data_IF_472017337254
#
_entry.id   IF_472017337254
#
_cell.length_a   1.000
_cell.length_b   1.000
_cell.length_c   1.000
_cell.angle_alpha   90.00
_cell.angle_beta   90.00
_cell.angle_gamma   90.00
#
_symmetry.space_group_name_H-M   'P 1'
#
loop_
_entity.id
_entity.type
_entity.pdbx_description
1 polymer ?
#
# COMPACT_ATOMS: atom_id res chain seq x y z
N UNK A 1 -11.76 47.12 23.45
CA UNK A 1 -10.34 46.84 23.23
C UNK A 1 -10.58 46.23 21.84
N UNK A 2 -9.72 46.70 20.60
CA UNK A 2 -9.27 45.43 19.21
C UNK A 2 -8.57 45.39 19.53
N UNK A 3 -8.18 43.53 19.17
CA UNK A 3 -7.15 42.62 18.67
C UNK A 3 -7.30 42.10 17.39
N UNK A 4 -6.10 42.07 16.85
CA UNK A 4 -6.26 41.12 15.30
C UNK A 4 -5.99 39.66 15.56
N UNK A 5 -6.84 39.10 14.57
CA UNK A 5 -6.46 37.29 14.62
C UNK A 5 -5.94 37.33 12.71
N UNK A 6 -5.05 36.17 13.33
CA UNK A 6 -4.46 36.06 11.93
C UNK A 6 -4.69 34.12 11.33
N UNK A 7 -4.74 34.25 10.31
CA UNK A 7 -4.78 32.32 9.99
C UNK A 7 -3.84 32.28 9.27
N UNK A 8 -2.81 31.09 9.39
CA UNK A 8 -2.04 30.49 9.10
C UNK A 8 -2.08 29.40 8.21
N UNK A 9 -2.36 28.97 6.98
CA UNK A 9 -2.67 27.61 6.16
C UNK A 9 -1.18 27.06 5.77
N UNK A 10 -1.28 25.82 6.18
CA UNK A 10 -0.04 25.26 6.07
C UNK A 10 0.24 24.41 4.30
N UNK A 11 1.05 25.03 4.24
CA UNK A 11 1.21 24.36 2.43
C UNK A 11 1.57 23.11 2.13
N UNK A 12 2.03 22.38 0.69
CA UNK A 12 2.37 21.02 0.86
C UNK A 12 3.41 20.45 0.91
N UNK A 13 4.76 21.75 1.18
CA UNK A 13 6.18 21.62 1.37
C UNK A 13 6.27 21.78 3.18
N UNK A 14 4.74 21.85 3.61
CA UNK A 14 4.68 22.37 5.59
C UNK A 14 5.41 23.65 5.69
N UNK A 15 5.29 24.70 5.15
CA UNK A 15 5.16 26.11 5.47
C UNK A 15 4.23 26.81 5.50
N UNK A 16 4.45 27.42 6.27
CA UNK A 16 2.70 28.47 6.73
C UNK A 16 2.47 29.48 6.03
N UNK A 17 1.31 29.75 5.46
CA UNK A 17 1.25 31.23 5.09
C UNK A 17 0.13 31.84 5.28
N UNK A 18 0.15 33.30 5.44
CA UNK A 18 -0.94 34.02 5.95
C UNK A 18 -2.03 34.00 5.02
N UNK A 19 -3.12 33.74 5.34
CA UNK A 19 -4.45 33.68 4.74
C UNK A 19 -4.76 35.49 5.04
N UNK A 20 -4.64 36.30 4.23
CA UNK A 20 -4.63 37.47 4.33
C UNK A 20 -6.58 38.14 4.52
N UNK A 21 -7.01 37.77 3.74
CA UNK A 21 -8.52 37.72 3.24
C UNK A 21 -9.37 37.05 4.49
N UNK A 22 -8.67 35.88 5.28
CA UNK A 22 -9.67 35.48 6.44
C UNK A 22 -8.95 36.64 7.84
N UNK A 23 -8.18 37.52 7.43
CA UNK A 23 -7.82 38.28 9.06
C UNK A 23 -8.60 39.28 9.46
N UNK A 24 -9.15 38.29 10.47
CA UNK A 24 -9.93 40.05 11.17
C UNK A 24 -9.38 40.70 12.75
N UNK A 25 -10.14 42.08 12.61
CA UNK A 25 -9.80 43.01 13.33
C UNK A 25 -11.09 42.76 14.18
N UNK A 26 -11.41 42.40 15.64
CA UNK A 26 -11.91 42.23 16.31
C UNK A 26 -12.20 43.55 17.32
N UNK A 27 -13.37 43.82 17.98
CA UNK A 27 -13.06 44.92 18.72
C UNK A 27 -13.97 44.91 19.81
N UNK A 28 -14.00 43.44 20.57
CA UNK A 28 -15.06 42.95 21.47
C UNK A 28 -13.68 42.28 22.83
N UNK A 29 -12.59 42.74 22.51
CA UNK A 29 -11.86 42.27 23.52
C UNK A 29 -12.00 43.54 24.90
N UNK A 30 -11.84 42.54 25.86
CA UNK A 30 -11.04 43.66 27.52
C UNK A 30 -9.86 43.51 27.60
N UNK A 31 -9.79 45.04 27.72
CA UNK A 31 -8.28 45.12 28.19
C UNK A 31 -8.07 44.45 29.50
N UNK A 32 -6.64 43.67 29.32
CA UNK A 32 -5.90 42.85 30.55
C UNK A 32 -6.26 41.25 30.52
N UNK A 33 -7.72 41.35 29.70
CA UNK A 33 -8.88 39.93 29.83
C UNK A 33 -7.97 39.01 28.68
N UNK A 34 -7.96 37.67 28.91
CA UNK A 34 -7.37 36.83 27.64
C UNK A 34 -8.88 36.46 26.17
N UNK A 35 -7.96 36.64 25.07
CA UNK A 35 -8.52 36.72 23.89
C UNK A 35 -9.82 35.10 24.15
N UNK A 36 -10.37 34.97 23.16
CA UNK A 36 -11.42 34.22 23.12
C UNK A 36 -11.28 33.26 21.87
N UNK A 37 -10.57 33.66 20.98
CA UNK A 37 -10.58 33.33 19.64
C UNK A 37 -10.58 31.77 19.51
N UNK A 38 -11.86 31.51 18.28
CA UNK A 38 -11.99 30.31 17.57
C UNK A 38 -11.28 30.24 16.47
N UNK A 39 -11.39 28.98 16.14
CA UNK A 39 -10.73 28.43 14.92
C UNK A 39 -12.07 28.73 13.84
N UNK A 40 -11.74 29.01 12.27
CA UNK A 40 -12.65 28.71 11.62
C UNK A 40 -12.77 27.82 10.98
N UNK A 41 -13.86 27.25 9.87
CA UNK A 41 -13.58 25.82 8.82
C UNK A 41 -12.59 26.71 8.02
N UNK A 42 -12.16 25.38 7.64
CA UNK A 42 -11.28 25.36 6.37
C UNK A 42 -11.11 24.25 5.51
N UNK A 43 -11.86 24.20 4.79
CA UNK A 43 -12.27 22.45 3.73
C UNK A 43 -10.48 22.00 3.89
N UNK A 44 -10.15 20.84 4.27
CA UNK A 44 -9.57 20.31 3.88
C UNK A 44 -7.81 20.20 5.33
N UNK A 45 -8.04 21.33 6.14
CA UNK A 45 -7.12 21.94 7.30
C UNK A 45 -7.92 21.57 8.88
N UNK A 46 -7.49 21.38 9.24
CA UNK A 46 -7.15 20.70 11.08
C UNK A 46 -6.63 22.13 11.70
N UNK A 47 -7.13 22.58 11.97
CA UNK A 47 -6.58 23.95 13.17
C UNK A 47 -5.85 23.11 14.31
N UNK A 48 -4.77 23.83 14.51
CA UNK A 48 -4.03 23.37 15.87
C UNK A 48 -4.74 24.58 17.01
N UNK A 49 -3.86 24.03 18.30
CA UNK A 49 -4.50 24.71 19.98
C UNK A 49 -4.12 26.19 19.48
N UNK A 50 -4.75 27.06 19.98
CA UNK A 50 -4.83 28.64 20.18
C UNK A 50 -4.32 28.70 21.45
N UNK A 51 -2.91 29.53 21.13
CA UNK A 51 -2.43 30.16 22.43
C UNK A 51 -3.23 31.09 22.40
N UNK A 52 -4.26 31.50 23.09
CA UNK A 52 -5.35 32.87 23.54
C UNK A 52 -3.98 34.34 24.21
N UNK A 53 -3.83 35.07 24.17
CA UNK A 53 -3.24 35.88 24.45
C UNK A 53 -3.93 37.34 25.47
N UNK A 54 -3.57 37.93 26.56
CA UNK A 54 -3.68 39.30 27.25
C UNK A 54 -3.90 40.45 26.09
N UNK A 55 -5.34 40.94 26.16
CA UNK A 55 -5.54 42.01 25.32
C UNK A 55 -5.00 43.53 25.62
N UNK A 56 -3.77 44.00 25.04
CA UNK A 56 -3.17 44.84 25.41
C UNK A 56 -4.42 46.25 25.16
N UNK A 57 -4.45 47.27 25.72
CA UNK A 57 -5.35 48.58 25.80
C UNK A 57 -5.05 49.52 24.30
N UNK A 58 -3.73 49.12 23.72
CA UNK A 58 -3.55 49.99 22.64
C UNK A 58 -4.11 49.08 21.19
N UNK A 59 -4.40 48.18 21.44
CA UNK A 59 -4.70 46.96 20.65
C UNK A 59 -3.83 46.56 19.56
N UNK A 60 -2.86 46.30 19.98
CA UNK A 60 -1.63 45.97 19.18
C UNK A 60 -1.43 44.39 19.77
N UNK A 61 -3.00 43.76 20.07
CA UNK A 61 -2.58 42.03 20.37
C UNK A 61 -2.71 41.59 19.21
N UNK A 62 -1.59 40.58 18.72
CA UNK A 62 -2.10 39.65 17.24
C UNK A 62 -2.43 38.12 18.04
N UNK A 63 -3.33 37.49 17.56
CA UNK A 63 -3.73 36.16 17.81
C UNK A 63 -2.90 35.68 16.50
N UNK A 64 -2.53 34.04 16.43
CA UNK A 64 -2.29 33.80 15.14
C UNK A 64 -2.45 32.09 15.38
N UNK A 65 -3.67 32.01 14.56
CA UNK A 65 -4.40 30.44 14.33
C UNK A 65 -3.40 29.78 13.30
N UNK A 66 -3.02 28.35 13.36
CA UNK A 66 -2.80 27.64 12.35
C UNK A 66 -3.46 26.30 12.41
N UNK A 67 -3.56 26.00 10.75
CA UNK A 67 -4.30 25.31 10.54
C UNK A 67 -3.31 24.05 9.79
N UNK A 68 -3.27 22.99 9.59
CA UNK A 68 -2.57 21.99 9.49
C UNK A 68 -2.85 21.49 8.30
N UNK A 69 -2.39 21.00 6.97
CA UNK A 69 -3.13 20.64 5.82
C UNK A 69 -3.44 19.04 6.50
N UNK A 70 -4.68 18.78 6.42
CA UNK A 70 -5.19 17.24 6.36
C UNK A 70 -4.31 16.22 5.64
N UNK A 71 -3.63 14.89 6.41
CA UNK A 71 -3.38 13.66 5.86
C UNK A 71 -3.94 12.50 5.72
N UNK A 72 -3.81 11.74 4.41
CA UNK A 72 -4.17 10.65 3.83
C UNK A 72 -3.58 9.52 3.81
N UNK A 73 -3.98 8.43 3.73
CA UNK A 73 -3.19 7.14 3.77
C UNK A 73 -4.00 6.66 2.36
N UNK A 74 -3.00 6.16 1.80
CA UNK A 74 -3.01 5.21 0.49
C UNK A 74 -1.75 4.17 0.47
N UNK A 75 -3.02 3.34 0.07
CA UNK A 75 -2.07 2.00 0.44
C UNK A 75 -2.33 0.68 -1.28
N UNK A 76 -1.06 0.41 -1.04
CA UNK A 76 -1.16 -0.85 -2.63
C UNK A 76 -0.70 -2.06 -2.14
N UNK A 77 -1.55 -2.88 -2.48
CA UNK A 77 -1.61 -4.07 -1.89
C UNK A 77 -1.35 -5.15 -3.72
N UNK A 78 -0.66 -6.48 -2.96
CA UNK A 78 -0.32 -7.77 -3.90
C UNK A 78 -1.69 -7.75 -4.38
N UNK A 79 -2.86 -8.12 -4.00
CA UNK A 79 -4.22 -8.98 -4.31
C UNK A 79 -4.26 -10.35 -4.13
N UNK A 80 -4.57 -10.94 -4.15
CA UNK A 80 -4.99 -12.30 -3.80
C UNK A 80 -3.76 -13.30 -4.22
N UNK A 81 -3.04 -13.30 -5.46
CA UNK A 81 -2.15 -13.98 -6.05
C UNK A 81 -0.58 -13.69 -5.19
N UNK A 82 -0.88 -12.46 -4.35
CA UNK A 82 0.40 -11.89 -3.64
C UNK A 82 -0.26 -11.80 -2.31
N UNK A 83 -0.84 -12.39 -2.17
CA UNK A 83 -1.19 -12.12 -0.36
C UNK A 83 -0.56 -12.22 1.16
N UNK A 84 0.40 -12.90 0.20
CA UNK A 84 1.91 -12.64 1.43
C UNK A 84 2.83 -11.84 1.03
N UNK A 85 2.60 -10.85 0.63
CA UNK A 85 3.32 -9.88 0.93
C UNK A 85 2.79 -8.63 1.33
N UNK A 86 3.05 -7.66 1.76
CA UNK A 86 2.84 -6.87 3.40
C UNK A 86 2.74 -6.05 1.81
N UNK A 87 1.43 -4.89 2.13
CA UNK A 87 1.20 -3.89 1.17
C UNK A 87 1.88 -2.64 1.59
N UNK A 88 1.84 -1.78 0.53
CA UNK A 88 2.86 -0.92 0.78
C UNK A 88 2.15 0.72 1.03
N UNK A 89 2.24 1.04 2.30
CA UNK A 89 1.17 1.99 2.65
C UNK A 89 2.10 3.64 2.75
N UNK A 90 1.44 4.91 2.01
CA UNK A 90 1.90 5.91 2.09
C UNK A 90 0.96 7.00 2.64
N UNK A 91 1.74 7.80 3.39
CA UNK A 91 1.09 8.91 4.31
C UNK A 91 1.48 10.10 3.60
N UNK A 92 0.57 10.97 2.99
CA UNK A 92 0.79 12.50 1.70
C UNK A 92 -0.25 13.15 2.43
N UNK A 93 -0.06 14.34 2.75
CA UNK A 93 -0.67 15.71 2.77
C UNK A 93 -1.87 15.98 1.28
N UNK A 94 -3.37 16.09 1.88
CA UNK A 94 -4.49 16.44 0.51
C UNK A 94 -3.99 17.19 -0.62
N UNK A 95 -3.97 17.17 -1.40
CA UNK A 95 -3.62 17.38 -2.32
C UNK A 95 -1.75 17.12 -2.93
N UNK A 96 -1.39 16.25 -2.63
CA UNK A 96 0.10 16.15 -3.03
C UNK A 96 0.14 14.58 -3.99
N UNK A 97 0.84 14.76 -5.08
CA UNK A 97 1.18 13.76 -5.58
C UNK A 97 2.68 13.07 -5.16
N UNK A 98 1.50 11.77 -5.24
CA UNK A 98 2.32 10.47 -4.78
C UNK A 98 2.62 9.99 -6.35
N UNK A 99 3.81 9.00 -6.73
CA UNK A 99 4.14 8.29 -7.27
C UNK A 99 3.54 6.78 -7.01
N UNK A 100 2.93 6.07 -7.55
CA UNK A 100 2.38 4.73 -8.16
C UNK A 100 3.77 3.68 -7.87
N UNK A 101 4.02 2.50 -6.71
CA UNK A 101 5.33 1.86 -6.38
C UNK A 101 4.97 0.78 -7.89
N UNK A 102 6.20 0.66 -8.80
CA UNK A 102 6.79 -0.67 -9.74
C UNK A 102 6.71 -1.84 -7.90
N UNK A 103 5.56 -3.16 -8.43
CA UNK A 103 5.55 -4.13 -7.66
C UNK A 103 6.27 -5.35 -8.42
N UNK A 104 6.85 -6.57 -7.91
CA UNK A 104 7.03 -7.08 -8.16
C UNK A 104 6.66 -9.26 -7.42
N UNK A 105 6.27 -9.93 -8.86
CA UNK A 105 5.62 -11.55 -8.22
C UNK A 105 6.21 -12.30 -8.99
N UNK A 106 6.84 -13.37 -8.04
CA UNK A 106 7.49 -14.41 -9.28
C UNK A 106 5.77 -15.19 -10.12
N UNK A 107 6.66 -15.54 -11.63
CA UNK A 107 5.90 -16.03 -12.38
C UNK A 107 4.91 -14.62 -12.85
N UNK A 108 4.74 -13.53 -12.58
CA UNK A 108 4.05 -12.66 -13.29
C UNK A 108 4.58 -11.21 -13.53
N UNK A 109 3.61 -10.64 -14.87
CA UNK A 109 4.25 -9.25 -15.07
C UNK A 109 3.49 -8.38 -14.41
N UNK A 110 4.01 -7.28 -13.81
CA UNK A 110 3.05 -6.62 -12.95
C UNK A 110 2.28 -5.60 -14.38
N UNK A 111 0.99 -5.27 -14.38
CA UNK A 111 -0.12 -4.37 -15.57
C UNK A 111 -0.71 -3.39 -14.64
N UNK A 112 0.02 -3.20 -13.25
CA UNK A 112 -0.80 -1.87 -12.72
C UNK A 112 -1.77 -1.80 -11.26
N UNK A 113 -2.60 -1.20 -11.20
CA UNK A 113 -3.41 -0.95 -10.09
C UNK A 113 -4.71 -0.57 -10.65
N UNK A 114 -5.84 -1.59 -10.42
CA UNK A 114 -7.88 -1.76 -10.89
C UNK A 114 -8.03 -0.06 -9.78
N UNK A 115 -8.47 0.37 -11.19
CA UNK A 115 -9.22 1.62 -10.79
C UNK A 115 -7.82 2.98 -10.76
N UNK A 116 -6.58 2.65 -10.99
CA UNK A 116 -5.55 3.48 -11.03
C UNK A 116 -5.24 3.61 -12.49
N UNK A 117 -5.06 5.06 -13.18
CA UNK A 117 -4.95 5.51 -14.52
C UNK A 117 -3.15 6.13 -14.48
N UNK A 118 -2.25 5.11 -14.91
CA UNK A 118 -0.84 6.44 -14.99
C UNK A 118 0.12 5.64 -14.00
N UNK A 119 1.12 6.51 -13.57
CA UNK A 119 1.93 6.35 -12.48
C UNK A 119 2.07 7.59 -11.55
N UNK A 120 1.02 7.77 -11.38
CA UNK A 120 0.80 9.21 -10.43
C UNK A 120 -0.68 9.01 -9.55
N UNK A 121 -0.76 9.62 -8.81
CA UNK A 121 -2.13 9.92 -8.35
C UNK A 121 -2.19 11.24 -7.23
N UNK A 122 -3.25 12.22 -7.35
CA UNK A 122 -3.06 13.19 -6.23
C UNK A 122 -4.00 12.45 -5.14
N UNK A 123 -3.55 13.09 -4.14
CA UNK A 123 -4.33 12.49 -2.45
C UNK A 123 -5.37 13.21 -2.40
N UNK A 124 -6.77 12.84 -2.55
CA UNK A 124 -7.86 13.83 -2.10
C UNK A 124 -8.20 12.62 -0.65
N UNK A 125 -7.92 12.00 -0.48
CA UNK A 125 -8.52 10.93 0.84
C UNK A 125 -8.00 9.65 0.89
N UNK A 126 -8.20 8.88 1.82
CA UNK A 126 -7.72 7.63 2.28
C UNK A 126 -7.90 6.85 1.11
N UNK A 127 -7.50 5.71 0.04
CA UNK A 127 -7.52 4.99 -0.82
C UNK A 127 -6.70 3.71 -0.87
N UNK A 128 -7.06 3.14 -1.71
CA UNK A 128 -6.68 1.17 -1.11
C UNK A 128 -6.44 1.01 -2.72
N UNK A 129 -5.69 0.58 -3.44
CA UNK A 129 -5.61 0.01 -4.93
C UNK A 129 -5.28 -1.54 -4.65
N UNK A 130 -5.70 -2.34 -5.40
CA UNK A 130 -5.38 -3.38 -6.08
C UNK A 130 -4.40 -3.69 -6.78
N UNK A 131 -2.83 -4.47 -7.24
CA UNK A 131 -2.46 -4.99 -8.07
C UNK A 131 -2.94 -6.05 -9.11
N UNK A 132 -2.49 -5.54 -10.00
CA UNK A 132 -3.01 -6.58 -11.52
C UNK A 132 -2.24 -6.80 -11.95
N UNK A 133 -1.98 -8.33 -12.35
CA UNK A 133 -0.87 -9.53 -12.98
C UNK A 133 -1.22 -9.74 -14.10
N UNK A 134 -0.52 -10.52 -14.51
CA UNK A 134 -0.73 -11.42 -16.27
C UNK A 134 0.50 -12.55 -16.06
N UNK A 135 0.27 -13.50 -16.04
CA UNK A 135 1.09 -14.54 -16.25
C UNK A 135 2.04 -15.06 -17.05
N UNK A 136 3.56 -15.10 -16.33
CA UNK A 136 4.28 -15.11 -17.44
C UNK A 136 4.77 -16.57 -18.24
N UNK A 137 4.84 -16.46 -19.50
CA UNK A 137 5.07 -17.89 -20.29
C UNK A 137 6.45 -18.03 -19.87
N UNK A 138 7.55 -17.62 -20.12
CA UNK A 138 8.82 -17.94 -19.47
C UNK A 138 9.32 -18.16 -18.37
N UNK A 139 8.66 -18.57 -17.33
CA UNK A 139 8.79 -18.93 -15.85
C UNK A 139 9.63 -20.47 -15.86
N UNK A 140 10.70 -20.48 -15.38
CA UNK A 140 11.22 -21.84 -15.55
C UNK A 140 10.86 -22.58 -14.45
N UNK A 141 11.17 -24.05 -15.35
CA UNK A 141 11.01 -25.11 -14.24
C UNK A 141 11.86 -26.16 -14.61
N UNK A 142 12.16 -26.98 -13.49
CA UNK A 142 13.15 -27.82 -13.53
C UNK A 142 12.09 -29.37 -13.40
N UNK A 143 12.61 -30.41 -14.24
CA UNK A 143 11.85 -31.72 -14.60
C UNK A 143 13.08 -33.01 -13.87
N UNK A 144 12.78 -33.02 -12.67
CA UNK A 144 13.67 -34.39 -11.91
C UNK A 144 13.06 -35.66 -12.29
N UNK A 145 13.39 -36.69 -12.80
CA UNK A 145 13.13 -37.77 -13.12
C UNK A 145 13.96 -39.11 -12.28
N UNK A 146 12.80 -40.07 -11.65
CA UNK A 146 13.27 -40.58 -10.48
C UNK A 146 13.13 -42.11 -11.39
N UNK A 147 13.69 -42.89 -10.97
CA UNK A 147 13.85 -44.39 -11.63
C UNK A 147 13.75 -45.66 -10.39
N UNK A 148 13.06 -46.50 -10.25
CA UNK A 148 12.68 -47.23 -9.43
C UNK A 148 13.97 -48.19 -9.72
N UNK A 149 14.93 -48.93 -8.36
CA UNK A 149 15.08 -49.77 -8.18
C UNK A 149 15.07 -50.85 -8.13
N UNK A 150 15.37 -51.98 -8.97
CA UNK A 150 14.62 -53.22 -9.12
C UNK A 150 15.54 -54.25 -7.78
N UNK A 151 16.05 -53.99 -7.25
CA UNK A 151 16.59 -54.47 -5.72
C UNK A 151 16.20 -54.37 -4.46
N UNK A 152 15.65 -52.76 -4.42
CA UNK A 152 15.38 -51.96 -3.44
C UNK A 152 14.27 -51.16 -3.70
N UNK A 153 13.50 -50.99 -2.66
CA UNK A 153 12.22 -50.32 -2.82
C UNK A 153 13.02 -48.15 -2.17
N UNK A 154 13.24 -47.55 -3.71
CA UNK A 154 13.62 -46.45 -3.59
C UNK A 154 13.71 -45.89 -5.21
N UNK A 155 13.82 -44.93 -5.25
CA UNK A 155 13.94 -44.14 -6.86
C UNK A 155 15.62 -43.58 -6.54
N UNK A 156 16.23 -43.66 -7.75
CA UNK A 156 17.04 -43.18 -8.10
C UNK A 156 17.13 -41.46 -9.12
N UNK A 157 17.91 -40.73 -8.67
CA UNK A 157 18.26 -39.32 -9.78
C UNK A 157 19.04 -39.97 -10.84
N UNK A 158 19.25 -39.72 -11.88
CA UNK A 158 20.08 -39.45 -13.10
C UNK A 158 21.86 -38.91 -12.24
N UNK A 159 22.26 -40.10 -12.22
CA UNK A 159 23.66 -40.10 -11.44
C UNK A 159 23.84 -40.63 -10.59
N UNK A 160 22.45 -41.56 -10.22
CA UNK A 160 23.10 -42.78 -8.98
C UNK A 160 23.08 -42.21 -7.68
N UNK A 161 22.40 -41.32 -7.01
CA UNK A 161 22.15 -40.63 -5.88
C UNK A 161 20.67 -41.77 -5.54
N UNK A 162 20.84 -42.18 -4.59
CA UNK A 162 19.80 -42.81 -3.39
C UNK A 162 19.02 -42.13 -2.81
N UNK A 163 18.07 -41.75 -3.13
CA UNK A 163 16.80 -40.19 -2.58
C UNK A 163 15.97 -41.29 -1.38
N UNK A 164 16.30 -42.50 -0.84
CA UNK A 164 14.95 -42.95 -0.95
C UNK A 164 13.93 -42.86 -1.72
N UNK A 165 12.71 -43.48 -1.12
CA UNK A 165 11.30 -42.72 -1.32
C UNK A 165 10.74 -41.81 -1.57
N UNK A 166 10.53 -40.92 -2.81
CA UNK A 166 9.89 -39.79 -2.87
C UNK A 166 8.45 -39.74 -2.07
N UNK A 167 8.08 -38.60 -1.44
CA UNK A 167 6.95 -38.53 -0.84
C UNK A 167 6.10 -37.52 -1.53
N UNK A 168 5.71 -38.62 -2.43
CA UNK A 168 4.38 -38.09 -3.22
C UNK A 168 3.51 -37.08 -1.96
N UNK A 169 3.11 -35.64 -2.46
CA UNK A 169 1.82 -35.40 -1.48
C UNK A 169 1.14 -35.56 -2.78
N UNK A 170 -0.02 -36.75 -2.64
CA UNK A 170 -1.05 -36.20 -3.17
C UNK A 170 -1.98 -35.37 -3.00
N UNK A 171 -1.88 -34.22 -3.78
CA UNK A 171 -3.19 -33.16 -3.94
C UNK A 171 -4.46 -33.62 -4.46
N UNK A 172 -5.12 -33.62 -3.18
CA UNK A 172 -6.44 -34.47 -3.14
C UNK A 172 -7.33 -34.14 -4.34
N UNK A 173 -7.00 -33.26 -5.81
CA UNK A 173 -8.09 -33.21 -6.53
C UNK A 173 -7.97 -33.92 -7.87
N UNK A 174 -7.00 -35.19 -7.77
CA UNK A 174 -7.49 -36.11 -8.86
C UNK A 174 -8.42 -37.30 -8.72
N UNK A 175 -9.50 -37.51 -8.41
CA UNK A 175 -10.31 -38.89 -8.54
C UNK A 175 -9.87 -39.30 -9.96
N UNK A 176 -10.05 -40.80 -10.10
CA UNK A 176 -9.70 -41.64 -10.27
C UNK A 176 -8.17 -42.22 -10.93
N UNK A 177 -7.54 -43.31 -10.08
CA UNK A 177 -6.23 -44.00 -10.94
C UNK A 177 -6.96 -45.07 -10.91
N UNK A 178 -6.37 -45.16 -12.40
CA UNK A 178 -6.49 -47.16 -12.98
C UNK A 178 -5.43 -47.71 -12.00
N UNK A 179 -6.40 -48.73 -11.62
CA UNK A 179 -5.40 -50.21 -11.12
C UNK A 179 -5.03 -50.60 -12.23
N UNK A 180 -3.21 -50.64 -12.24
CA UNK A 180 -2.51 -51.26 -13.85
C UNK A 180 -1.30 -50.75 -13.68
N UNK A 181 -0.31 -51.56 -13.48
CA UNK A 181 1.29 -51.66 -13.31
C UNK A 181 1.48 -51.04 -15.00
N UNK A 182 2.16 -49.66 -14.74
CA UNK A 182 2.55 -49.28 -15.33
C UNK A 182 2.94 -47.64 -14.91
N UNK A 183 4.08 -48.16 -13.59
CA UNK A 183 4.54 -47.02 -12.60
C UNK A 183 5.39 -46.18 -13.23
N UNK A 184 6.14 -46.58 -13.96
CA UNK A 184 7.60 -45.41 -14.72
C UNK A 184 7.23 -45.26 -15.61
N UNK A 185 6.76 -44.96 -16.87
CA UNK A 185 5.91 -44.24 -17.83
C UNK A 185 5.08 -43.09 -17.15
N UNK A 186 4.15 -44.04 -16.47
CA UNK A 186 3.07 -42.25 -16.23
C UNK A 186 3.22 -41.33 -15.49
N UNK A 187 4.35 -41.78 -14.36
CA UNK A 187 4.87 -40.67 -13.29
C UNK A 187 5.51 -39.30 -15.04
N UNK A 188 6.35 -39.97 -15.50
CA UNK A 188 7.05 -39.04 -16.77
C UNK A 188 6.19 -38.41 -17.75
N UNK A 189 5.08 -39.03 -18.21
CA UNK A 189 3.82 -38.71 -19.07
C UNK A 189 3.01 -37.73 -18.44
N UNK A 190 2.76 -37.92 -17.12
CA UNK A 190 1.86 -37.00 -16.93
C UNK A 190 2.74 -35.53 -16.18
N UNK A 191 3.33 -35.65 -16.15
CA UNK A 191 4.43 -34.77 -15.81
C UNK A 191 4.97 -33.43 -17.59
N UNK A 192 4.65 -34.06 -18.07
CA UNK A 192 4.63 -33.43 -19.46
C UNK A 192 3.78 -32.98 -20.33
N UNK A 193 2.29 -33.65 -20.08
CA UNK A 193 1.59 -33.59 -20.62
C UNK A 193 0.48 -32.24 -19.68
N UNK A 194 1.16 -31.87 -18.10
CA UNK A 194 0.57 -30.77 -17.61
C UNK A 194 1.96 -29.34 -18.06
N UNK A 195 2.21 -29.43 -18.53
CA UNK A 195 3.77 -28.65 -18.50
C UNK A 195 3.71 -28.45 -20.29
N UNK A 196 2.99 -28.87 -20.77
CA UNK A 196 2.70 -28.44 -22.69
C UNK A 196 1.79 -26.78 -22.86
N UNK A 197 2.26 -25.88 -23.44
CA UNK A 197 1.10 -25.05 -23.03
C UNK A 197 -0.53 -24.66 -23.97
#
# INVERSE_FOLDING_TARGET
>A
TKYTVQHYLQSLNGSYALLETATQVLEDGTTDAMTQVKALPFEHYTARPITQKTVAPNGSTVVRVYYTLDTHTVTFSYGALGSDNAPLTYTARYGATIYTPMLALGGYDFTGFTGLKGSSLVVTGDAAYTATWSPRSDTPFRVEHYVQRTEADGYLLPGGEDIGHPQFVDDEEQGDQPEGDQRLTDAADHRAAQLAP
#
